data_IF_906097798735
#
_entry.id   IF_906097798735
#
_cell.length_a   1.000
_cell.length_b   1.000
_cell.length_c   1.000
_cell.angle_alpha   90.00
_cell.angle_beta   90.00
_cell.angle_gamma   90.00
#
_symmetry.space_group_name_H-M   'P 1'
#
loop_
_entity.id
_entity.type
_entity.pdbx_description
1 polymer ?
#
# COMPACT_ATOMS: atom_id res chain seq x y z
N UNK A 1 2.00 -47.66 -15.23
CA UNK A 1 2.42 -46.17 -15.57
C UNK A 1 1.33 -45.26 -14.59
N UNK A 2 1.89 -44.62 -13.47
CA UNK A 2 0.89 -43.69 -12.63
C UNK A 2 0.16 -43.02 -13.86
N UNK A 3 -1.06 -41.80 -13.53
CA UNK A 3 -1.72 -41.53 -14.48
C UNK A 3 -1.00 -39.60 -13.77
N UNK A 4 -0.62 -39.62 -13.50
CA UNK A 4 0.23 -38.16 -13.44
C UNK A 4 1.23 -37.67 -13.64
N UNK A 5 1.75 -38.41 -14.83
CA UNK A 5 3.14 -37.94 -14.86
C UNK A 5 3.08 -36.83 -15.79
N UNK A 6 2.59 -36.68 -16.88
CA UNK A 6 2.17 -36.01 -17.88
C UNK A 6 1.26 -34.56 -17.63
N UNK A 7 0.40 -34.14 -16.40
CA UNK A 7 -0.19 -34.02 -16.07
C UNK A 7 0.52 -32.66 -14.97
N UNK A 8 1.86 -32.58 -14.93
CA UNK A 8 3.22 -32.10 -14.57
C UNK A 8 3.57 -30.91 -15.46
N UNK A 9 3.17 -31.35 -16.56
CA UNK A 9 3.74 -30.56 -18.33
C UNK A 9 2.45 -30.28 -18.31
N UNK A 10 1.24 -30.19 -18.34
CA UNK A 10 0.25 -29.75 -18.78
C UNK A 10 -0.44 -28.69 -17.64
N UNK A 11 -0.32 -28.20 -16.64
CA UNK A 11 -1.27 -27.72 -16.22
C UNK A 11 -1.13 -26.33 -16.35
N UNK A 12 -2.62 -26.06 -16.55
CA UNK A 12 -2.73 -24.39 -17.08
C UNK A 12 -1.87 -23.62 -16.72
N UNK A 13 -1.16 -22.65 -17.15
CA UNK A 13 -0.78 -21.44 -16.66
C UNK A 13 -2.01 -21.06 -15.78
N UNK A 14 -1.26 -21.09 -14.12
CA UNK A 14 -2.14 -19.81 -13.70
C UNK A 14 -2.62 -18.04 -14.13
N UNK A 15 -3.81 -17.93 -14.15
CA UNK A 15 -4.40 -16.87 -14.99
C UNK A 15 -3.59 -15.61 -13.69
N UNK A 16 -2.22 -15.27 -14.28
CA UNK A 16 -1.62 -14.45 -14.02
C UNK A 16 -2.36 -13.37 -14.53
N UNK A 17 -2.70 -12.50 -14.24
CA UNK A 17 -3.63 -11.09 -14.35
C UNK A 17 -2.26 -10.14 -14.09
N UNK A 18 -1.61 -9.84 -15.24
CA UNK A 18 -0.99 -9.13 -15.87
C UNK A 18 -1.52 -7.30 -15.62
N UNK A 19 -0.71 -7.02 -14.54
CA UNK A 19 -1.29 -5.29 -14.36
C UNK A 19 -1.34 -4.41 -15.88
N UNK A 20 -2.05 -4.13 -16.39
CA UNK A 20 -2.46 -3.56 -17.45
C UNK A 20 -2.54 -1.96 -17.23
N UNK A 21 -1.09 -1.34 -17.52
CA UNK A 21 -0.78 0.02 -17.36
C UNK A 21 -2.12 0.85 -17.65
N UNK A 22 -2.61 1.84 -17.07
CA UNK A 22 -3.32 2.96 -17.23
C UNK A 22 -3.11 3.32 -18.28
N UNK A 23 -4.63 3.52 -19.51
CA UNK A 23 -4.64 4.05 -20.66
C UNK A 23 -4.01 5.86 -20.44
N UNK A 24 -3.02 6.25 -21.58
CA UNK A 24 -2.45 7.50 -21.77
C UNK A 24 -3.52 8.24 -22.61
N UNK A 25 -3.59 9.81 -22.67
CA UNK A 25 -4.62 10.34 -23.47
C UNK A 25 -2.98 11.31 -23.67
N UNK A 26 -4.10 11.92 -25.43
CA UNK A 26 -3.14 12.91 -25.83
C UNK A 26 -3.32 14.39 -25.64
N UNK A 27 -2.54 15.57 -25.22
CA UNK A 27 -2.39 16.60 -24.88
C UNK A 27 -1.83 17.05 -25.90
N UNK A 28 -2.04 17.66 -27.07
CA UNK A 28 -1.84 18.70 -28.61
C UNK A 28 -0.58 17.97 -28.33
N UNK A 29 0.43 18.69 -28.62
CA UNK A 29 1.78 18.26 -29.49
C UNK A 29 2.58 17.54 -29.26
N UNK A 30 1.63 15.51 -29.29
CA UNK A 30 2.49 14.85 -28.77
C UNK A 30 2.65 14.44 -27.20
N UNK A 31 2.28 15.59 -26.36
CA UNK A 31 2.52 14.98 -24.81
C UNK A 31 1.61 14.13 -25.04
N UNK A 32 2.27 12.69 -24.36
CA UNK A 32 0.93 11.85 -23.26
C UNK A 32 0.93 11.71 -22.26
N UNK A 33 -0.16 12.08 -20.99
CA UNK A 33 -0.36 11.83 -19.58
C UNK A 33 -1.31 10.85 -19.54
N UNK A 34 -1.11 10.48 -18.48
CA UNK A 34 -1.93 9.11 -17.66
C UNK A 34 -3.18 9.70 -17.98
N UNK A 35 -4.29 8.95 -18.29
CA UNK A 35 -5.73 9.45 -18.60
C UNK A 35 -6.53 10.16 -17.05
N UNK A 36 -5.91 9.37 -15.88
CA UNK A 36 -6.32 9.22 -14.67
C UNK A 36 -6.06 10.75 -14.31
N UNK A 37 -4.89 11.57 -15.01
CA UNK A 37 -4.77 13.18 -14.67
C UNK A 37 -6.09 14.00 -15.18
N UNK A 38 -6.67 13.45 -16.44
CA UNK A 38 -7.30 14.47 -17.25
C UNK A 38 -9.04 14.14 -17.17
N UNK A 39 -9.28 12.51 -16.68
CA UNK A 39 -10.36 12.16 -16.03
C UNK A 39 -11.04 11.71 -14.75
N UNK A 40 -12.40 11.42 -14.10
CA UNK A 40 -12.47 11.10 -13.48
C UNK A 40 -12.20 9.47 -13.17
N UNK A 41 -11.57 9.12 -12.22
CA UNK A 41 -11.31 8.93 -11.49
C UNK A 41 -11.41 8.09 -10.20
N UNK A 42 -11.78 6.95 -9.54
CA UNK A 42 -11.71 7.23 -8.06
C UNK A 42 -10.98 6.38 -7.64
N UNK A 43 -10.08 7.03 -7.03
CA UNK A 43 -8.41 6.44 -6.92
C UNK A 43 -8.37 6.36 -4.88
N UNK A 44 -8.10 4.72 -4.93
CA UNK A 44 -8.38 4.64 -3.63
C UNK A 44 -6.73 3.99 -2.78
N UNK A 45 -5.88 4.37 -2.03
CA UNK A 45 -4.63 3.64 -1.50
C UNK A 45 -5.30 2.68 -0.74
N UNK A 46 -4.42 1.81 -0.72
CA UNK A 46 -4.09 0.53 -0.14
C UNK A 46 -2.70 0.44 0.97
N UNK A 47 -2.23 0.78 2.11
CA UNK A 47 -1.71 0.97 3.08
C UNK A 47 -2.05 -0.35 3.89
N UNK A 48 -0.74 -0.98 3.85
CA UNK A 48 -0.21 -2.39 4.76
C UNK A 48 1.06 -1.89 5.55
N UNK A 49 0.91 -2.46 6.77
CA UNK A 49 1.90 -3.02 7.59
C UNK A 49 2.29 -4.23 7.38
N UNK A 50 2.68 -5.20 6.86
CA UNK A 50 3.17 -6.54 7.71
C UNK A 50 4.99 -6.99 8.39
N UNK A 51 4.97 -7.99 8.61
CA UNK A 51 6.32 -7.99 9.54
C UNK A 51 7.44 -7.34 8.82
N UNK A 52 8.06 -7.92 7.46
CA UNK A 52 9.12 -7.70 6.66
C UNK A 52 8.97 -6.44 5.66
N UNK A 53 7.58 -6.19 5.42
CA UNK A 53 7.23 -5.04 3.84
C UNK A 53 6.19 -4.03 4.64
N UNK A 54 6.31 -2.51 4.70
CA UNK A 54 5.16 -1.87 4.57
C UNK A 54 5.17 -1.71 2.75
N UNK A 55 3.70 -1.72 2.47
CA UNK A 55 3.06 -1.84 0.85
C UNK A 55 2.42 -0.69 1.08
N UNK A 56 2.32 0.29 0.09
CA UNK A 56 0.92 1.26 -0.72
C UNK A 56 0.95 0.80 -2.24
N UNK A 57 -0.21 0.59 -2.38
CA UNK A 57 -0.62 0.32 -3.63
C UNK A 57 -2.05 1.77 -3.78
N UNK A 58 -1.46 2.57 -5.07
CA UNK A 58 -2.61 2.99 -5.48
C UNK A 58 -4.02 2.54 -6.90
N UNK A 59 -5.20 2.05 -6.66
CA UNK A 59 -5.34 1.41 -7.68
C UNK A 59 -6.38 3.06 -7.90
N UNK A 60 -6.63 2.97 -9.33
CA UNK A 60 -7.90 4.34 -9.75
C UNK A 60 -8.85 3.31 -10.52
N UNK A 61 -9.97 3.62 -10.21
CA UNK A 61 -11.42 2.76 -10.97
C UNK A 61 -11.50 4.28 -11.82
N UNK A 62 -11.45 3.82 -13.03
CA UNK A 62 -12.40 5.20 -14.22
C UNK A 62 -13.96 4.79 -13.75
N UNK A 63 -14.28 6.06 -13.59
CA UNK A 63 -15.78 6.37 -13.71
C UNK A 63 -16.79 6.31 -14.54
N UNK A 64 -16.32 6.37 -15.70
CA UNK A 64 -16.77 6.59 -17.05
C UNK A 64 -16.62 4.51 -17.60
N UNK A 65 -15.83 3.98 -17.54
CA UNK A 65 -15.56 2.20 -17.81
C UNK A 65 -16.14 1.29 -17.02
N UNK A 66 -15.82 2.05 -15.39
CA UNK A 66 -15.72 0.83 -14.46
C UNK A 66 -14.55 -0.21 -14.15
N UNK A 67 -13.40 0.38 -15.10
CA UNK A 67 -12.16 -0.71 -15.65
C UNK A 67 -11.07 0.13 -14.02
N UNK A 68 -10.53 -1.10 -13.30
CA UNK A 68 -9.31 -0.27 -12.36
C UNK A 68 -8.11 -0.28 -12.89
N UNK A 69 -7.22 0.29 -12.54
CA UNK A 69 -5.92 -0.06 -12.89
C UNK A 69 -4.73 0.64 -11.21
N UNK A 70 -3.69 -0.16 -11.68
CA UNK A 70 -2.72 0.12 -10.55
C UNK A 70 -1.98 1.06 -11.31
N UNK A 71 -1.99 2.56 -10.65
CA UNK A 71 -1.87 3.58 -10.68
C UNK A 71 -0.22 4.11 -10.02
N UNK A 72 -0.07 3.36 -9.34
CA UNK A 72 1.29 3.50 -8.09
C UNK A 72 1.56 2.03 -7.26
N UNK A 73 2.81 2.05 -6.51
CA UNK A 73 3.55 0.59 -5.81
C UNK A 73 4.52 0.87 -5.40
N UNK A 74 4.19 1.34 -3.92
CA UNK A 74 5.84 1.17 -2.73
C UNK A 74 5.95 0.19 -2.21
N UNK A 75 7.06 -0.09 -1.77
CA UNK A 75 7.66 -1.20 -0.99
C UNK A 75 8.51 -0.52 0.46
N UNK A 76 8.44 -0.53 1.36
CA UNK A 76 8.96 0.10 2.25
C UNK A 76 9.55 -1.61 3.19
N UNK A 77 10.74 -1.22 3.73
CA UNK A 77 10.97 -2.93 4.57
C UNK A 77 10.58 -2.11 5.94
N UNK A 78 9.94 -3.27 6.98
CA UNK A 78 9.22 -2.36 8.00
C UNK A 78 10.21 -2.72 9.14
N UNK A 79 11.89 -3.21 8.95
CA UNK A 79 12.39 -3.44 9.73
C UNK A 79 13.47 -2.55 9.91
N UNK A 80 12.84 -1.32 8.54
CA UNK A 80 14.09 0.13 8.74
C UNK A 80 13.15 0.65 9.55
N UNK A 81 12.01 0.65 10.39
CA UNK A 81 11.50 1.52 11.24
C UNK A 81 12.48 2.42 12.27
N UNK A 82 11.91 3.14 12.51
CA UNK A 82 13.02 4.01 13.11
C UNK A 82 12.86 3.42 14.47
N UNK A 83 14.02 3.31 15.41
CA UNK A 83 14.16 2.90 16.75
C UNK A 83 13.44 3.79 17.87
N UNK A 84 12.74 3.13 19.14
CA UNK A 84 12.11 4.03 20.00
C UNK A 84 12.77 4.98 20.45
N UNK A 85 12.10 6.17 20.29
CA UNK A 85 12.88 7.30 20.98
C UNK A 85 12.47 7.30 22.69
N UNK A 86 13.00 8.49 23.78
CA UNK A 86 13.05 8.35 25.03
C UNK A 86 11.40 8.88 25.02
N UNK A 87 10.39 7.85 25.72
CA UNK A 87 9.00 8.66 26.66
C UNK A 87 8.15 7.76 25.67
N UNK A 88 8.22 7.29 24.18
CA UNK A 88 7.87 6.46 23.48
C UNK A 88 7.58 4.67 24.00
N UNK A 89 6.46 4.68 23.77
CA UNK A 89 6.19 2.93 24.78
C UNK A 89 6.36 1.49 23.50
N UNK A 90 6.74 0.90 23.68
CA UNK A 90 6.85 -0.42 22.60
C UNK A 90 5.87 -1.36 23.26
N UNK A 91 5.08 -1.65 21.75
CA UNK A 91 3.78 -2.11 22.14
C UNK A 91 3.95 -3.71 21.81
N UNK A 92 5.26 -3.81 20.56
CA UNK A 92 5.54 -4.98 19.67
C UNK A 92 7.38 -5.06 19.51
N UNK A 93 6.79 -6.06 18.43
CA UNK A 93 8.42 -6.06 17.46
C UNK A 93 8.46 -6.81 16.51
N UNK A 94 9.05 -6.45 15.43
CA UNK A 94 8.98 -7.15 14.08
C UNK A 94 9.37 -9.38 14.23
N UNK A 95 9.39 -9.58 12.90
CA UNK A 95 10.07 -11.19 13.05
C UNK A 95 11.69 -10.99 13.55
N UNK A 96 12.25 -10.12 13.14
CA UNK A 96 13.80 -9.50 13.35
C UNK A 96 13.57 -8.95 14.65
N UNK A 97 13.13 -8.77 15.50
CA UNK A 97 13.20 -8.19 16.90
C UNK A 97 13.49 -6.49 16.69
N UNK A 98 12.72 -5.99 15.98
CA UNK A 98 12.66 -4.34 15.58
C UNK A 98 11.94 -3.97 16.48
N UNK A 99 11.68 -3.24 17.29
CA UNK A 99 10.77 -2.44 18.67
C UNK A 99 10.27 -1.51 17.79
N UNK A 100 8.40 -2.08 17.94
CA UNK A 100 7.32 -0.83 17.38
C UNK A 100 7.27 -0.17 18.54
N UNK A 101 6.80 1.24 18.27
CA UNK A 101 6.03 2.29 19.22
C UNK A 101 5.44 2.71 18.22
N UNK A 102 4.15 3.86 18.49
CA UNK A 102 3.18 4.18 18.05
C UNK A 102 3.29 5.04 17.09
N UNK A 103 4.10 5.89 17.64
CA UNK A 103 5.19 6.93 16.41
C UNK A 103 5.85 6.49 15.06
N UNK A 104 6.73 4.99 15.68
CA UNK A 104 7.73 4.63 14.12
C UNK A 104 6.85 4.14 13.11
N UNK A 105 6.05 3.46 14.01
CA UNK A 105 4.88 3.03 12.94
C UNK A 105 4.33 4.20 11.82
N UNK A 106 3.27 4.75 12.99
CA UNK A 106 2.89 6.13 12.10
C UNK A 106 3.88 6.84 11.40
N UNK A 107 4.77 6.99 11.65
CA UNK A 107 6.15 7.64 10.98
C UNK A 107 6.58 6.91 9.41
N UNK A 108 6.59 4.90 9.61
CA UNK A 108 6.44 4.37 8.42
C UNK A 108 5.61 4.29 7.78
N UNK A 109 4.43 4.68 8.07
CA UNK A 109 3.54 4.53 7.34
C UNK A 109 2.69 5.60 6.16
N UNK A 110 3.19 7.00 7.06
CA UNK A 110 2.98 8.30 6.37
C UNK A 110 3.90 8.18 5.16
N UNK A 111 5.71 7.94 5.45
CA UNK A 111 6.31 7.80 4.68
C UNK A 111 6.36 7.05 3.45
N UNK A 112 5.10 5.78 3.54
CA UNK A 112 5.21 4.82 3.04
C UNK A 112 4.14 5.54 1.79
N UNK A 113 2.73 5.66 2.16
CA UNK A 113 2.19 6.47 1.40
C UNK A 113 2.26 7.69 0.73
N UNK A 114 3.37 8.53 1.14
CA UNK A 114 3.69 10.09 0.88
C UNK A 114 4.66 9.96 -0.32
N UNK A 115 4.77 8.81 -0.32
CA UNK A 115 6.67 8.15 -1.61
C UNK A 115 5.57 7.61 -2.45
N UNK A 116 4.67 6.48 -2.24
CA UNK A 116 3.78 6.09 -3.47
C UNK A 116 2.81 7.32 -4.62
N UNK A 117 2.33 8.31 -3.36
CA UNK A 117 1.73 9.69 -4.09
C UNK A 117 2.54 10.00 -5.21
N UNK A 118 3.95 10.58 -4.23
CA UNK A 118 5.01 11.16 -4.80
C UNK A 118 5.62 10.21 -6.59
N UNK A 119 5.97 8.77 -5.74
CA UNK A 119 6.13 8.12 -7.37
C UNK A 119 5.07 8.46 -8.64
N UNK A 120 4.06 8.27 -7.91
CA UNK A 120 2.65 8.15 -9.10
C UNK A 120 1.97 9.34 -9.79
N UNK A 121 2.77 10.43 -8.92
CA UNK A 121 2.72 11.76 -9.35
C UNK A 121 0.98 12.56 -8.96
N UNK A 122 0.90 12.07 -7.69
CA UNK A 122 -0.49 12.26 -7.46
C UNK A 122 -0.59 12.83 -6.19
N UNK A 123 -1.30 14.04 -5.57
CA UNK A 123 -1.92 14.90 -4.64
C UNK A 123 -2.63 13.59 -3.92
N UNK A 124 -2.56 13.56 -2.18
CA UNK A 124 -3.03 12.89 -1.06
C UNK A 124 -3.92 13.76 -1.05
N UNK A 125 -4.16 15.15 -1.08
CA UNK A 125 -5.15 16.34 -0.72
C UNK A 125 -6.30 16.08 -1.81
N UNK A 126 -5.52 16.37 -3.16
CA UNK A 126 -6.36 16.82 -4.23
C UNK A 126 -6.87 15.54 -4.72
N UNK A 127 -6.29 14.44 -4.97
CA UNK A 127 -6.32 13.42 -5.90
C UNK A 127 -6.86 11.54 -5.28
N UNK A 128 -6.83 11.86 -3.94
CA UNK A 128 -6.78 10.88 -3.42
C UNK A 128 -8.92 10.79 -2.45
N UNK A 129 -9.16 9.55 -3.17
CA UNK A 129 -10.61 9.20 -2.49
C UNK A 129 -10.91 9.29 -1.42
N UNK A 130 -9.82 7.81 -0.89
CA UNK A 130 -9.98 7.03 -0.15
C UNK A 130 -8.42 5.71 0.17
N UNK A 131 -8.80 6.02 1.47
CA UNK A 131 -7.16 4.86 2.07
C UNK A 131 -8.12 3.85 3.11
N UNK A 132 -7.96 2.90 2.32
CA UNK A 132 -7.67 1.30 3.39
C UNK A 132 -6.27 0.92 4.10
N UNK A 133 -7.02 1.06 5.09
CA UNK A 133 -5.64 0.75 6.28
C UNK A 133 -5.51 -0.70 6.80
N UNK A 134 -4.79 -1.55 6.31
CA UNK A 134 -4.38 -2.64 6.54
C UNK A 134 -3.49 -3.57 7.32
N UNK A 135 -3.98 -3.94 8.06
CA UNK A 135 -2.45 -5.14 9.18
C UNK A 135 -2.32 -6.14 8.68
N UNK A 136 -1.11 -6.39 8.10
CA UNK A 136 -0.39 -7.82 8.13
C UNK A 136 -0.22 -8.31 9.43
N UNK A 137 -0.92 -9.79 9.34
CA UNK A 137 -0.43 -10.60 10.34
C UNK A 137 0.67 -10.04 11.26
N UNK A 138 0.92 -9.45 12.05
CA UNK A 138 2.14 -9.61 12.85
C UNK A 138 2.60 -9.88 14.06
N UNK A 139 3.76 -11.32 13.77
CA UNK A 139 3.48 -12.41 14.19
C UNK A 139 3.87 -12.24 15.98
N UNK A 140 3.97 -11.29 16.55
CA UNK A 140 4.46 -11.16 17.89
C UNK A 140 3.35 -9.68 18.83
N UNK A 141 2.21 -9.89 17.85
CA UNK A 141 0.52 -9.43 19.05
C UNK A 141 0.04 -10.13 19.71
N UNK A 142 0.82 -10.13 20.56
CA UNK A 142 -0.14 -10.97 21.48
C UNK A 142 -1.45 -10.79 22.12
N UNK A 143 -2.13 -9.69 22.53
CA UNK A 143 -2.58 -9.05 22.94
C UNK A 143 -3.77 -8.04 22.20
N UNK A 144 -5.18 -8.09 22.29
CA UNK A 144 -6.07 -7.35 21.69
C UNK A 144 -5.45 -5.71 21.73
N UNK A 145 -4.58 -5.07 23.19
CA UNK A 145 -4.97 -4.01 23.30
C UNK A 145 -3.05 -3.79 22.36
N UNK A 146 -2.37 -4.14 22.16
CA UNK A 146 -1.62 -4.50 21.35
C UNK A 146 -1.72 -4.25 19.40
N UNK A 147 -2.73 -4.57 19.64
CA UNK A 147 -3.50 -4.68 17.95
C UNK A 147 -3.85 -3.20 17.89
N UNK A 148 -4.98 -2.77 19.35
CA UNK A 148 -5.17 -1.32 19.24
C UNK A 148 -4.12 -0.51 18.76
N UNK A 149 -3.36 -0.62 19.04
CA UNK A 149 -2.09 0.44 18.97
C UNK A 149 -1.91 0.49 18.08
N UNK A 150 -1.84 -0.81 16.93
CA UNK A 150 -1.46 -1.03 15.37
C UNK A 150 -2.10 -0.50 14.88
N UNK A 151 -3.32 -0.46 14.66
CA UNK A 151 -4.51 0.12 14.30
C UNK A 151 -4.61 1.15 14.48
N UNK A 152 -4.25 1.96 15.80
CA UNK A 152 -4.53 3.41 15.71
C UNK A 152 -3.12 3.63 15.47
N UNK A 153 -1.84 3.31 15.16
CA UNK A 153 -0.58 3.68 14.19
C UNK A 153 -1.01 3.77 13.27
N UNK A 154 -1.28 2.61 12.07
CA UNK A 154 -1.65 2.95 10.62
C UNK A 154 -2.79 4.39 10.34
N UNK A 155 -3.77 4.57 11.31
CA UNK A 155 -4.66 5.45 11.19
C UNK A 155 -3.95 6.99 11.44
N UNK A 156 -3.44 7.26 12.63
CA UNK A 156 -2.69 8.16 12.42
C UNK A 156 -1.47 8.44 11.03
N UNK A 157 -0.72 7.63 10.65
CA UNK A 157 0.07 7.54 9.68
C UNK A 157 -0.77 8.02 8.30
N UNK A 158 -2.01 7.85 8.68
CA UNK A 158 -2.41 7.94 6.95
C UNK A 158 -2.46 9.90 7.37
N UNK A 159 -3.28 10.11 8.84
CA UNK A 159 -4.09 11.73 9.11
C UNK A 159 -2.74 12.46 8.98
N UNK A 160 -1.21 11.93 9.65
CA UNK A 160 -0.23 12.75 9.12
C UNK A 160 0.28 12.41 8.00
N UNK A 161 -0.38 12.02 6.93
CA UNK A 161 0.23 12.01 5.61
C UNK A 161 -0.96 13.31 4.44
N UNK A 162 -1.64 13.82 5.55
CA UNK A 162 -2.62 14.47 4.82
C UNK A 162 -3.69 14.24 4.41
N UNK A 163 -4.15 12.53 4.16
CA UNK A 163 -5.66 11.80 4.29
C UNK A 163 -6.62 12.54 5.38
N UNK A 164 -7.82 13.12 4.29
CA UNK A 164 -8.27 13.67 5.24
C UNK A 164 -9.11 12.54 6.20
N UNK A 165 -9.72 13.51 7.74
CA UNK A 165 -10.49 12.43 8.59
C UNK A 165 -11.44 11.83 8.15
#
# INVERSE_FOLDING_TARGET
MSAGFFDRFTSKKPWVVESVAPPATGHGAGMQVPEYKSKPYFIVASVEMGNTTTKCILTGTDLETGQSYILGKTVSMSRDVRPPKPGETVFGATLDGTELTRESVTELVRDTLVKCHKQADLSITDDLDFVVRSTGVVAAMDSPDQVGEFIKALADGCLLAGVPP
#
